data_IF_846954069051
#
_entry.id   IF_846954069051
#
_cell.length_a   1.000
_cell.length_b   1.000
_cell.length_c   1.000
_cell.angle_alpha   90.00
_cell.angle_beta   90.00
_cell.angle_gamma   90.00
#
_symmetry.space_group_name_H-M   'P 1'
#
loop_
_entity.id
_entity.type
_entity.pdbx_description
1 polymer ?
#
# COMPACT_ATOMS: atom_id res chain seq x y z
N UNK A 1 -10.46 -13.50 49.07
CA UNK A 1 -10.99 -12.33 48.92
C UNK A 1 -12.10 -11.95 49.93
N UNK A 2 -12.21 -10.39 50.20
CA UNK A 2 -13.45 -9.57 51.06
C UNK A 2 -14.41 -10.00 50.17
N UNK A 3 -15.99 -10.40 50.77
CA UNK A 3 -17.21 -10.63 50.67
C UNK A 3 -17.52 -9.22 49.53
N UNK A 4 -17.97 -8.64 50.53
CA UNK A 4 -18.37 -7.31 49.93
C UNK A 4 -17.05 -6.41 49.17
N UNK A 5 -16.38 -6.87 48.63
CA UNK A 5 -15.39 -5.86 47.83
C UNK A 5 -15.37 -6.86 46.80
N UNK A 6 -15.78 -8.30 46.38
CA UNK A 6 -16.29 -9.23 45.36
C UNK A 6 -17.83 -8.79 44.62
N UNK A 7 -18.68 -8.40 45.76
CA UNK A 7 -19.70 -8.01 45.60
C UNK A 7 -19.79 -6.58 44.74
N UNK A 8 -19.06 -5.64 45.30
CA UNK A 8 -18.93 -4.28 44.93
C UNK A 8 -18.16 -3.69 43.47
N UNK A 9 -17.31 -4.90 43.06
CA UNK A 9 -16.43 -5.18 42.07
C UNK A 9 -17.10 -5.60 40.83
N UNK A 10 -17.64 -6.78 41.75
CA UNK A 10 -19.01 -7.98 40.60
C UNK A 10 -20.48 -6.73 40.07
N UNK A 11 -20.78 -5.85 40.95
CA UNK A 11 -22.05 -5.34 40.42
C UNK A 11 -21.55 -3.62 39.92
N UNK A 12 -20.09 -3.31 39.83
CA UNK A 12 -19.57 -2.28 39.47
C UNK A 12 -20.14 -1.04 40.58
N UNK A 13 -20.80 -1.25 41.44
CA UNK A 13 -20.76 0.26 42.27
C UNK A 13 -19.80 0.90 42.82
N UNK A 14 -18.99 2.00 42.13
CA UNK A 14 -17.93 2.42 42.57
C UNK A 14 -17.88 3.58 43.42
N UNK A 15 -18.91 3.91 44.12
CA UNK A 15 -19.10 4.42 45.31
C UNK A 15 -18.89 3.88 46.56
N UNK A 16 -19.37 2.98 46.47
CA UNK A 16 -18.53 1.50 47.57
C UNK A 16 -17.34 1.23 47.58
N UNK A 17 -17.32 0.81 46.48
CA UNK A 17 -15.80 0.35 45.93
C UNK A 17 -15.33 1.05 46.45
N UNK A 18 -15.37 2.58 46.30
CA UNK A 18 -14.18 3.78 47.15
C UNK A 18 -14.29 3.56 48.22
N UNK A 19 -15.09 3.66 48.67
CA UNK A 19 -15.46 3.81 50.14
C UNK A 19 -14.79 2.61 51.38
N UNK A 20 -14.71 1.55 50.19
CA UNK A 20 -14.50 -0.11 51.01
C UNK A 20 -12.85 0.20 50.89
N UNK A 21 -12.40 0.53 49.89
CA UNK A 21 -10.79 1.08 49.49
C UNK A 21 -9.96 2.12 50.29
N UNK A 22 -11.08 3.07 50.65
CA UNK A 22 -10.64 4.43 51.73
C UNK A 22 -9.93 3.57 53.09
N UNK A 23 -11.45 3.05 53.45
CA UNK A 23 -11.58 2.55 54.89
C UNK A 23 -10.24 1.21 55.40
N UNK A 24 -10.28 0.19 54.07
CA UNK A 24 -9.20 -0.41 54.34
C UNK A 24 -8.41 -1.00 52.74
N UNK A 25 -7.38 -0.19 52.33
CA UNK A 25 -6.25 -0.35 51.72
C UNK A 25 -6.10 -1.51 51.48
N UNK A 26 -5.85 -2.38 52.95
CA UNK A 26 -5.28 -3.65 52.32
C UNK A 26 -5.97 -4.30 51.56
N UNK A 27 -7.04 -4.72 51.47
CA UNK A 27 -8.40 -5.47 50.81
C UNK A 27 -7.30 -5.94 49.43
N UNK A 28 -6.64 -4.43 48.60
CA UNK A 28 -6.07 -4.78 47.70
C UNK A 28 -4.86 -5.68 46.70
N UNK A 29 -4.68 -6.21 48.15
CA UNK A 29 -3.91 -7.36 48.47
C UNK A 29 -4.16 -8.56 48.26
N UNK A 30 -5.76 -8.71 48.79
CA UNK A 30 -6.53 -10.17 48.88
C UNK A 30 -6.52 -10.87 47.47
N UNK A 31 -6.74 -12.31 47.60
CA UNK A 31 -6.62 -12.75 46.57
C UNK A 31 -8.14 -13.60 46.33
N UNK A 32 -8.39 -14.07 45.51
CA UNK A 32 -10.15 -14.89 45.09
C UNK A 32 -9.15 -16.52 44.79
N UNK A 33 -10.30 -17.43 45.48
CA UNK A 33 -9.85 -19.34 45.46
C UNK A 33 -8.44 -19.48 44.17
N UNK A 34 -9.28 -18.53 42.92
CA UNK A 34 -8.41 -19.10 41.57
C UNK A 34 -7.38 -18.00 41.43
N UNK A 35 -6.73 -16.86 42.43
CA UNK A 35 -6.06 -15.91 42.35
C UNK A 35 -6.40 -14.85 41.82
N UNK A 36 -7.62 -14.70 41.30
CA UNK A 36 -7.57 -13.26 41.04
C UNK A 36 -7.34 -12.17 41.75
N UNK A 37 -6.88 -11.08 41.36
CA UNK A 37 -6.36 -9.97 42.02
C UNK A 37 -8.15 -8.68 41.71
N UNK A 38 -8.30 -7.93 42.59
CA UNK A 38 -9.63 -7.25 42.35
C UNK A 38 -9.25 -6.81 40.88
N UNK A 39 -8.14 -5.96 40.86
CA UNK A 39 -8.08 -5.61 39.00
C UNK A 39 -8.31 -6.98 38.12
N UNK A 40 -7.91 -8.13 38.11
CA UNK A 40 -8.67 -9.30 37.46
C UNK A 40 -10.60 -9.13 37.42
N UNK A 41 -11.06 -9.00 38.65
CA UNK A 41 -12.34 -8.95 38.90
C UNK A 41 -12.98 -7.75 37.95
N UNK A 42 -12.34 -6.42 37.99
CA UNK A 42 -12.87 -5.39 37.79
C UNK A 42 -12.89 -5.41 35.86
N UNK A 43 -11.51 -5.80 35.23
CA UNK A 43 -11.34 -6.25 34.10
C UNK A 43 -12.42 -6.91 33.58
N UNK A 44 -12.67 -8.33 34.42
CA UNK A 44 -13.40 -9.14 34.12
C UNK A 44 -14.84 -8.81 33.60
N UNK A 45 -15.34 -8.36 34.66
CA UNK A 45 -16.82 -7.91 34.59
C UNK A 45 -16.95 -6.17 33.71
N UNK A 46 -16.04 -5.69 33.15
CA UNK A 46 -15.79 -4.44 32.19
C UNK A 46 -16.27 -3.14 33.11
N UNK A 47 -15.56 -3.08 34.30
CA UNK A 47 -16.32 -1.57 35.02
C UNK A 47 -14.74 -0.63 34.67
N UNK A 48 -15.13 -0.48 33.57
CA UNK A 48 -13.75 0.60 33.64
C UNK A 48 -13.74 1.95 34.49
N UNK A 49 -14.47 2.18 35.06
CA UNK A 49 -13.99 3.09 36.12
C UNK A 49 -13.90 2.80 37.68
N UNK A 50 -14.47 1.87 37.84
CA UNK A 50 -13.46 0.48 38.93
C UNK A 50 -12.16 -0.01 38.36
N UNK A 51 -11.67 0.02 37.26
CA UNK A 51 -10.23 -0.66 37.06
C UNK A 51 -9.33 0.88 37.19
N UNK A 52 -10.09 1.64 36.65
CA UNK A 52 -8.95 3.10 36.69
C UNK A 52 -8.95 2.96 38.10
N UNK A 53 -10.04 3.13 38.94
CA UNK A 53 -9.67 3.59 40.27
C UNK A 53 -8.35 2.40 41.41
N UNK A 54 -8.57 1.06 40.53
CA UNK A 54 -7.98 0.31 41.45
C UNK A 54 -6.55 0.78 40.89
N UNK A 55 -6.95 1.06 39.46
CA UNK A 55 -5.10 0.90 38.67
C UNK A 55 -4.39 2.56 39.33
N UNK A 56 -5.21 3.05 39.77
CA UNK A 56 -4.73 4.57 40.37
C UNK A 56 -4.08 4.31 41.07
N UNK A 57 -4.69 3.66 42.40
CA UNK A 57 -4.28 3.08 44.02
C UNK A 57 -3.02 2.00 44.11
N UNK A 58 -3.11 1.17 42.83
CA UNK A 58 -2.31 -0.04 42.91
C UNK A 58 -1.55 -0.62 41.22
N UNK A 59 -0.52 0.08 40.89
CA UNK A 59 -0.42 0.11 39.51
C UNK A 59 0.42 -1.96 39.58
N UNK A 60 1.12 -2.13 40.72
CA UNK A 60 1.35 -3.83 40.72
C UNK A 60 0.75 -4.69 40.58
N UNK A 61 -0.82 -4.51 40.37
CA UNK A 61 -1.64 -5.41 40.54
C UNK A 61 -1.85 -5.45 38.68
N UNK A 62 -0.96 -4.66 38.14
CA UNK A 62 -1.37 -5.06 36.29
C UNK A 62 -0.66 -5.94 36.05
N UNK A 63 0.98 -6.12 36.76
CA UNK A 63 1.64 -7.59 35.88
C UNK A 63 1.46 -9.07 36.86
N UNK A 64 0.69 -8.82 38.10
CA UNK A 64 0.24 -10.10 38.78
C UNK A 64 -0.44 -11.25 37.79
N UNK A 65 0.49 -11.95 38.21
CA UNK A 65 -0.65 -13.19 37.10
C UNK A 65 -1.53 -14.17 38.12
N UNK A 66 -2.52 -14.30 37.74
CA UNK A 66 -3.39 -16.03 38.23
C UNK A 66 -2.84 -16.87 38.52
N UNK A 67 -3.87 -17.90 39.15
CA UNK A 67 -3.41 -19.28 38.92
C UNK A 67 -2.97 -20.18 37.51
N UNK A 68 -3.65 -19.56 36.33
CA UNK A 68 -3.06 -19.77 34.68
C UNK A 68 -2.32 -19.18 34.14
N UNK A 69 -1.27 -18.20 34.97
CA UNK A 69 -0.66 -17.41 34.59
C UNK A 69 -1.39 -15.95 33.91
N UNK A 70 -2.12 -16.18 33.75
CA UNK A 70 -3.10 -15.17 32.76
C UNK A 70 -2.93 -13.57 33.68
N UNK A 71 -2.02 -12.37 33.07
CA UNK A 71 -2.23 -11.05 33.62
C UNK A 71 -3.40 -10.47 33.95
N UNK A 72 -3.93 -9.25 34.52
CA UNK A 72 -5.09 -8.74 33.80
C UNK A 72 -5.70 -7.94 32.92
N UNK A 73 -4.19 -7.92 32.00
CA UNK A 73 -4.48 -7.36 30.80
C UNK A 73 -4.51 -8.30 29.78
N UNK A 74 -4.05 -9.98 29.67
CA UNK A 74 -4.59 -11.27 29.41
C UNK A 74 -6.02 -11.54 29.47
N UNK A 75 -6.90 -11.25 30.47
CA UNK A 75 -8.15 -11.45 30.92
C UNK A 75 -8.53 -9.97 30.09
N UNK A 76 -8.47 -8.65 30.12
CA UNK A 76 -9.13 -7.94 28.91
C UNK A 76 -8.45 -8.24 27.34
N UNK A 77 -7.93 -8.44 26.83
CA UNK A 77 -7.29 -9.14 25.82
C UNK A 77 -8.69 -10.26 25.18
N UNK A 78 -8.93 -11.25 25.73
CA UNK A 78 -9.52 -12.41 25.73
C UNK A 78 -10.78 -12.06 25.83
N UNK A 79 -11.21 -11.05 26.83
CA UNK A 79 -13.02 -10.12 26.74
C UNK A 79 -13.26 -9.55 25.05
N UNK A 80 -12.57 -8.69 24.91
CA UNK A 80 -12.31 -7.94 23.58
C UNK A 80 -12.62 -9.12 22.34
N UNK A 81 -11.37 -10.17 22.35
CA UNK A 81 -11.53 -11.10 21.85
C UNK A 81 -12.86 -11.47 21.44
N UNK A 82 -13.64 -12.40 22.75
CA UNK A 82 -14.56 -12.55 22.85
C UNK A 82 -15.95 -11.76 22.63
N UNK A 83 -15.85 -10.50 22.36
CA UNK A 83 -16.83 -9.74 21.92
C UNK A 83 -16.45 -9.48 20.70
N UNK A 84 -15.65 -9.03 20.14
CA UNK A 84 -15.29 -9.04 18.48
C UNK A 84 -15.49 -10.46 17.73
N UNK A 85 -15.96 -11.66 18.31
CA UNK A 85 -16.62 -12.72 17.50
C UNK A 85 -18.39 -12.51 17.88
N UNK A 86 -18.90 -11.88 18.75
CA UNK A 86 -20.25 -12.28 19.29
C UNK A 86 -20.49 -12.09 17.63
N UNK A 87 -22.02 -12.56 17.45
CA UNK A 87 -22.98 -12.16 16.37
C UNK A 87 -24.41 -11.85 17.14
N UNK A 88 -25.04 -11.08 15.56
CA UNK A 88 -26.38 -10.65 16.33
C UNK A 88 -27.35 -11.72 15.64
N UNK A 89 -28.70 -11.49 15.86
CA UNK A 89 -29.80 -13.08 15.53
C UNK A 89 -30.07 -12.89 13.74
N UNK A 90 -28.97 -11.87 12.95
CA UNK A 90 -28.52 -12.23 11.73
C UNK A 90 -27.56 -13.06 11.14
N UNK A 91 -26.13 -13.27 12.57
CA UNK A 91 -24.95 -13.59 12.25
C UNK A 91 -23.96 -12.89 11.51
N UNK A 92 -24.32 -11.35 11.78
CA UNK A 92 -23.03 -10.60 11.62
C UNK A 92 -22.24 -10.26 12.61
N UNK A 93 -20.71 -10.26 12.64
CA UNK A 93 -20.11 -9.74 13.72
C UNK A 93 -19.76 -8.02 13.50
N UNK A 94 -19.28 -7.34 14.73
CA UNK A 94 -18.82 -6.17 14.89
C UNK A 94 -17.98 -5.62 13.58
N UNK A 95 -17.18 -6.62 12.98
CA UNK A 95 -16.08 -6.42 11.76
C UNK A 95 -17.05 -6.31 10.45
N UNK A 96 -18.49 -7.18 10.50
CA UNK A 96 -18.76 -7.04 9.41
C UNK A 96 -20.04 -5.60 9.14
N UNK A 97 -20.61 -5.78 10.23
CA UNK A 97 -21.44 -4.33 10.59
C UNK A 97 -20.29 -3.11 10.17
N UNK A 98 -18.88 -3.27 10.91
CA UNK A 98 -18.48 -1.88 10.52
C UNK A 98 -18.01 -1.65 9.02
N UNK A 99 -18.04 -2.93 8.59
CA UNK A 99 -17.43 -2.98 6.97
C UNK A 99 -18.58 -2.83 5.80
N UNK A 100 -19.92 -3.55 6.66
CA UNK A 100 -21.35 -2.72 5.95
C UNK A 100 -21.32 -1.15 5.97
N UNK A 101 -21.24 -0.34 6.61
CA UNK A 101 -21.05 1.33 6.71
C UNK A 101 -20.25 1.94 6.26
N UNK A 102 -19.22 0.93 6.13
CA UNK A 102 -17.97 1.71 5.22
C UNK A 102 -17.10 1.86 6.74
N UNK A 103 -17.02 2.27 7.75
CA UNK A 103 -16.23 3.12 8.81
C UNK A 103 -14.72 2.29 8.94
N UNK A 104 -14.04 2.54 8.36
CA UNK A 104 -12.43 2.27 7.76
C UNK A 104 -12.00 2.56 9.56
N UNK A 105 -12.05 3.45 10.44
CA UNK A 105 -11.27 3.41 11.35
C UNK A 105 -12.28 2.51 12.53
N UNK A 106 -13.02 2.05 12.65
CA UNK A 106 -13.79 0.93 13.48
C UNK A 106 -13.07 0.01 12.89
N UNK A 107 -12.98 -0.56 11.98
CA UNK A 107 -13.00 -1.78 10.88
C UNK A 107 -10.52 -1.95 11.28
N UNK A 108 -9.95 -1.11 10.82
CA UNK A 108 -8.77 -0.80 11.62
C UNK A 108 -8.51 -1.17 13.03
N UNK A 109 -8.93 -0.46 14.00
CA UNK A 109 -9.01 -0.50 14.93
C UNK A 109 -9.46 -2.12 15.57
N UNK A 110 -10.44 -2.66 15.32
CA UNK A 110 -11.19 -3.93 15.31
C UNK A 110 -9.76 -5.10 14.84
N UNK A 111 -9.08 -4.93 13.76
CA UNK A 111 -8.14 -5.59 12.83
C UNK A 111 -6.97 -5.85 13.40
N UNK A 112 -6.48 -4.49 13.92
CA UNK A 112 -5.27 -4.48 14.79
C UNK A 112 -5.17 -5.16 15.91
N UNK A 113 -6.50 -5.28 16.69
CA UNK A 113 -6.61 -6.03 17.94
C UNK A 113 -6.79 -7.60 17.94
N UNK A 114 -7.05 -7.88 16.71
CA UNK A 114 -7.60 -9.88 16.46
C UNK A 114 -6.37 -9.61 16.39
N UNK A 115 -5.56 -9.68 15.82
CA UNK A 115 -4.20 -9.33 14.94
C UNK A 115 -3.34 -10.01 15.48
N UNK A 116 -3.48 -9.56 16.98
CA UNK A 116 -1.84 -9.14 17.43
C UNK A 116 -1.14 -8.33 17.34
N UNK A 117 -1.12 -7.02 15.99
CA UNK A 117 -0.84 -6.10 15.49
C UNK A 117 -0.53 -4.95 16.60
N UNK A 118 -1.14 -5.18 18.17
CA UNK A 118 -1.06 -3.74 19.12
C UNK A 118 0.10 -4.53 19.90
N UNK A 119 1.14 -4.04 20.37
CA UNK A 119 2.19 -4.37 20.89
C UNK A 119 2.04 -4.63 22.28
N UNK A 120 1.41 -5.85 22.72
CA UNK A 120 1.60 -6.18 24.25
C UNK A 120 2.46 -7.11 24.34
N UNK A 121 3.19 -7.47 23.14
CA UNK A 121 4.13 -8.70 23.18
C UNK A 121 5.27 -7.72 23.41
N UNK A 122 5.83 -6.97 22.80
CA UNK A 122 6.76 -5.73 23.31
C UNK A 122 6.93 -4.77 24.14
N UNK A 123 5.93 -4.63 24.59
CA UNK A 123 5.46 -3.22 25.53
C UNK A 123 5.27 -3.56 27.00
N UNK A 124 4.56 -5.50 27.22
CA UNK A 124 4.34 -5.71 28.56
C UNK A 124 4.46 -7.08 28.71
N UNK A 125 5.19 -7.78 27.56
CA UNK A 125 5.84 -9.29 27.18
C UNK A 125 4.59 -10.26 27.41
N UNK A 126 3.47 -10.04 27.48
CA UNK A 126 2.51 -10.71 27.49
C UNK A 126 1.72 -11.72 26.08
N UNK A 127 2.41 -13.20 26.07
CA UNK A 127 2.13 -14.07 24.97
C UNK A 127 1.04 -14.34 25.12
N UNK A 128 -0.07 -13.59 24.68
CA UNK A 128 -1.35 -14.29 24.40
C UNK A 128 -1.49 -14.98 23.56
N UNK A 129 -1.27 -16.73 24.45
CA UNK A 129 -1.65 -17.67 23.22
C UNK A 129 -2.81 -17.49 22.30
N UNK A 130 -2.47 -16.67 21.36
CA UNK A 130 -4.10 -16.63 20.23
C UNK A 130 -3.88 -17.55 19.86
N UNK A 131 -5.10 -18.59 20.06
CA UNK A 131 -5.12 -19.95 19.29
C UNK A 131 -5.53 -19.17 17.48
N UNK A 132 -4.82 -19.52 16.62
CA UNK A 132 -4.67 -19.14 15.21
C UNK A 132 -5.97 -18.54 15.20
N UNK A 133 -6.03 -17.30 14.32
CA UNK A 133 -6.73 -16.51 13.83
C UNK A 133 -8.06 -17.08 12.94
N UNK A 134 -8.23 -18.30 12.76
CA UNK A 134 -8.97 -18.98 12.06
C UNK A 134 -10.73 -18.32 13.17
N UNK A 135 -11.37 -17.73 11.70
CA UNK A 135 -12.44 -18.12 11.57
C UNK A 135 -13.95 -17.68 12.50
N UNK A 136 -13.74 -17.04 13.23
CA UNK A 136 -15.15 -16.45 13.64
C UNK A 136 -15.50 -14.97 13.74
N UNK A 137 -14.34 -13.80 13.66
CA UNK A 137 -14.41 -12.56 13.26
C UNK A 137 -14.96 -12.21 11.86
N UNK A 138 -14.45 -12.96 10.61
CA UNK A 138 -14.39 -12.98 9.36
C UNK A 138 -16.12 -13.69 9.00
N UNK A 139 -16.38 -14.41 10.11
CA UNK A 139 -17.54 -15.11 10.04
C UNK A 139 -18.96 -14.64 8.94
N UNK A 140 -19.22 -15.58 8.43
CA UNK A 140 -19.93 -15.08 7.43
C UNK A 140 -21.46 -14.75 7.82
N UNK A 141 -22.40 -13.87 7.51
CA UNK A 141 -23.79 -13.89 7.85
C UNK A 141 -24.55 -14.80 7.72
N UNK A 142 -25.80 -15.07 8.23
CA UNK A 142 -26.59 -16.29 7.48
C UNK A 142 -26.73 -16.20 5.76
N UNK A 143 -26.15 -15.31 5.30
CA UNK A 143 -26.65 -15.55 3.73
C UNK A 143 -25.16 -16.30 3.02
N UNK A 144 -23.99 -16.47 3.96
CA UNK A 144 -22.51 -16.92 3.60
C UNK A 144 -22.10 -15.44 3.53
N UNK A 145 -22.13 -14.14 3.08
CA UNK A 145 -21.15 -12.97 2.91
C UNK A 145 -20.60 -12.70 4.19
N UNK A 146 -18.74 -12.41 4.20
CA UNK A 146 -18.26 -12.13 5.03
C UNK A 146 -17.93 -10.92 4.68
N UNK A 147 -17.40 -10.25 5.74
CA UNK A 147 -16.96 -8.62 5.98
C UNK A 147 -16.45 -8.12 4.27
N UNK A 148 -15.47 -8.66 3.48
CA UNK A 148 -15.00 -8.44 2.63
C UNK A 148 -15.99 -8.27 1.34
N UNK A 149 -17.15 -9.43 1.39
CA UNK A 149 -18.29 -9.45 0.07
C UNK A 149 -19.44 -8.10 0.35
N UNK A 150 -19.25 -7.90 1.66
CA UNK A 150 -20.16 -6.55 1.85
C UNK A 150 -19.39 -5.75 1.55
N UNK A 151 -18.00 -4.94 2.17
CA UNK A 151 -17.32 -4.05 1.56
C UNK A 151 -17.37 -4.01 0.31
N UNK A 152 -17.00 -4.82 -0.61
CA UNK A 152 -17.22 -5.38 -2.17
C UNK A 152 -18.13 -4.30 -2.48
N UNK A 153 -19.63 -5.19 -2.24
CA UNK A 153 -20.52 -4.83 -2.90
C UNK A 153 -21.32 -3.27 -2.48
N UNK A 154 -20.72 -3.32 -1.10
CA UNK A 154 -21.17 -1.33 -0.96
C UNK A 154 -19.82 -0.69 -1.69
N UNK A 155 -18.92 -0.55 -2.05
CA UNK A 155 -18.09 -0.06 -2.33
C UNK A 155 -16.63 0.51 -1.80
N UNK A 156 -16.69 0.46 -0.68
CA UNK A 156 -15.70 0.88 0.45
C UNK A 156 -14.45 0.39 0.29
N UNK A 157 -13.54 1.61 -0.58
CA UNK A 157 -12.67 0.86 -0.72
C UNK A 157 -11.62 0.75 0.48
N UNK A 158 -11.56 1.67 1.07
CA UNK A 158 -10.34 1.51 2.55
C UNK A 158 -11.09 0.50 3.22
N UNK A 159 -11.65 0.06 3.02
CA UNK A 159 -12.08 -1.27 4.25
C UNK A 159 -11.56 -2.36 3.63
N UNK A 160 -11.73 -2.61 2.01
CA UNK A 160 -11.02 -3.59 1.10
C UNK A 160 -9.65 -3.57 1.71
N UNK A 161 -9.38 -2.23 1.32
CA UNK A 161 -7.53 -2.63 1.62
C UNK A 161 -7.01 -2.85 3.37
N UNK A 162 -7.92 -2.66 4.26
CA UNK A 162 -7.43 -3.43 5.68
C UNK A 162 -7.98 -4.54 5.66
N UNK A 163 -8.92 -5.06 5.21
CA UNK A 163 -9.08 -6.25 5.63
C UNK A 163 -8.17 -7.55 4.92
N UNK A 164 -7.91 -6.95 3.76
CA UNK A 164 -6.94 -7.67 2.85
C UNK A 164 -5.86 -7.95 3.40
N UNK A 165 -5.34 -6.81 4.00
CA UNK A 165 -3.80 -6.61 4.69
C UNK A 165 -3.70 -7.14 5.77
N UNK A 166 -5.00 -6.98 7.14
CA UNK A 166 -4.62 -7.74 7.89
C UNK A 166 -5.36 -9.23 8.16
N UNK A 167 -6.21 -9.81 7.01
CA UNK A 167 -6.72 -11.18 7.06
C UNK A 167 -6.46 -11.38 5.65
N UNK A 168 -5.11 -12.17 5.38
CA UNK A 168 -4.49 -12.77 3.96
C UNK A 168 -5.65 -14.22 3.52
N UNK A 169 -6.13 -14.96 3.77
CA UNK A 169 -7.32 -15.98 3.62
C UNK A 169 -8.55 -15.09 2.89
N UNK A 170 -8.63 -13.67 3.84
CA UNK A 170 -9.99 -13.43 3.30
C UNK A 170 -10.62 -13.19 1.79
N UNK A 171 -9.98 -13.49 1.12
CA UNK A 171 -9.42 -13.34 -0.20
C UNK A 171 -10.19 -14.53 -1.60
N UNK A 172 -9.59 -15.53 -0.92
CA UNK A 172 -10.61 -16.91 -0.92
C UNK A 172 -11.86 -17.51 -0.62
N UNK A 173 -12.98 -16.49 0.38
CA UNK A 173 -13.72 -16.73 1.12
C UNK A 173 -15.06 -16.79 -0.09
N UNK A 174 -15.73 -17.69 0.23
CA UNK A 174 -16.46 -17.78 -0.96
C UNK A 174 -18.45 -17.54 -0.04
N UNK A 175 -19.11 -16.63 -0.79
CA UNK A 175 -20.69 -17.07 -0.19
C UNK A 175 -21.55 -18.44 -0.59
N UNK A 176 -22.90 -18.37 0.04
CA UNK A 176 -23.54 -19.66 0.11
C UNK A 176 -23.89 -19.71 -1.58
N UNK A 177 -23.64 -19.03 -2.00
CA UNK A 177 -23.83 -18.67 -4.15
C UNK A 177 -22.45 -19.30 -4.56
N UNK A 178 -21.94 -19.33 -4.14
CA UNK A 178 -20.23 -20.04 -4.14
C UNK A 178 -19.36 -18.43 -5.11
N UNK A 179 -19.68 -17.11 -4.68
CA UNK A 179 -19.25 -15.74 -5.30
C UNK A 179 -17.84 -15.43 -4.51
N UNK A 180 -17.25 -14.73 -4.95
CA UNK A 180 -16.19 -14.33 -4.09
C UNK A 180 -16.11 -12.77 -3.92
N UNK A 181 -15.80 -11.87 -3.42
CA UNK A 181 -15.25 -10.48 -3.09
C UNK A 181 -15.70 -9.60 -4.63
N UNK A 182 -15.42 -10.39 -5.58
CA UNK A 182 -15.02 -10.00 -7.00
C UNK A 182 -16.41 -9.95 -7.33
N UNK A 183 -17.39 -11.25 -7.41
CA UNK A 183 -18.66 -11.25 -7.76
C UNK A 183 -19.23 -10.08 -7.03
N UNK A 184 -19.10 -9.98 -6.12
CA UNK A 184 -19.78 -8.82 -5.10
C UNK A 184 -19.96 -7.47 -5.09
N UNK A 185 -18.61 -6.94 -5.25
CA UNK A 185 -18.08 -5.67 -6.32
C UNK A 185 -19.18 -6.05 -7.52
N UNK A 186 -19.55 -6.33 -8.27
CA UNK A 186 -19.87 -6.16 -10.05
C UNK A 186 -21.36 -5.90 -9.49
N UNK A 187 -21.96 -6.46 -8.41
CA UNK A 187 -23.71 -6.49 -8.07
C UNK A 187 -24.47 -5.02 -7.86
N UNK A 188 -23.01 -4.37 -7.21
CA UNK A 188 -24.06 -2.74 -7.23
C UNK A 188 -23.09 -1.60 -8.52
N UNK A 189 -22.10 -2.22 -9.25
CA UNK A 189 -21.70 -1.35 -9.99
C UNK A 189 -22.51 -0.55 -10.80
N UNK A 190 -23.47 0.04 -10.34
CA UNK A 190 -24.42 0.86 -11.47
C UNK A 190 -24.54 2.13 -10.84
N UNK A 191 -23.74 2.39 -9.36
CA UNK A 191 -24.01 3.96 -8.70
C UNK A 191 -22.81 4.59 -8.53
N UNK A 192 -21.74 4.18 -9.53
CA UNK A 192 -20.60 4.49 -8.95
C UNK A 192 -19.17 4.07 -9.60
N UNK A 193 -19.40 4.63 -11.00
CA UNK A 193 -18.25 3.86 -12.11
C UNK A 193 -16.68 3.78 -11.84
N UNK A 194 -16.32 5.20 -11.42
CA UNK A 194 -14.57 5.29 -10.92
C UNK A 194 -14.68 4.41 -9.64
N UNK A 195 -15.32 4.73 -9.10
CA UNK A 195 -14.72 3.77 -7.20
C UNK A 195 -14.74 2.34 -7.89
N UNK A 196 -15.51 1.88 -8.85
CA UNK A 196 -15.92 0.66 -8.59
C UNK A 196 -14.54 0.29 -9.77
N UNK A 197 -14.10 0.96 -10.36
CA UNK A 197 -13.15 0.22 -11.50
C UNK A 197 -12.04 0.22 -10.62
N UNK A 198 -11.80 0.77 -9.83
CA UNK A 198 -10.58 0.63 -8.44
C UNK A 198 -10.60 -0.31 -7.62
N UNK A 199 -11.53 -0.84 -6.96
CA UNK A 199 -12.32 -1.76 -6.60
C UNK A 199 -11.70 -3.14 -7.59
N UNK A 200 -12.27 -3.35 -8.48
CA UNK A 200 -12.33 -4.23 -9.48
C UNK A 200 -10.81 -4.48 -9.83
N UNK A 201 -10.17 -3.44 -10.02
CA UNK A 201 -8.80 -3.36 -10.08
C UNK A 201 -7.54 -3.99 -8.81
N UNK A 202 -7.99 -3.18 -7.81
CA UNK A 202 -7.38 -3.66 -6.82
C UNK A 202 -7.88 -5.32 -6.50
N UNK A 203 -8.92 -6.03 -6.14
CA UNK A 203 -8.97 -7.27 -5.66
C UNK A 203 -8.74 -8.06 -7.49
N UNK A 204 -8.44 -7.63 -8.62
CA UNK A 204 -8.23 -8.53 -9.73
C UNK A 204 -6.42 -8.86 -9.02
N UNK A 205 -6.00 -7.56 -9.12
CA UNK A 205 -4.28 -7.46 -8.46
C UNK A 205 -4.25 -8.81 -7.48
N UNK A 206 -4.97 -8.84 -6.08
CA UNK A 206 -4.67 -9.24 -5.39
C UNK A 206 -4.76 -10.62 -5.61
N UNK A 207 -3.58 -11.97 -5.77
CA UNK A 207 -3.33 -13.27 -5.93
C UNK A 207 -4.13 -14.12 -5.05
N UNK A 208 -4.53 -13.43 -3.87
CA UNK A 208 -5.55 -14.34 -3.23
C UNK A 208 -7.12 -14.32 -3.67
N UNK A 209 -7.72 -13.67 -4.26
CA UNK A 209 -8.78 -13.42 -4.70
C UNK A 209 -8.73 -14.13 -6.49
N UNK A 210 -9.60 -15.18 -6.27
CA UNK A 210 -9.76 -16.26 -7.41
C UNK A 210 -10.58 -15.55 -8.38
N UNK A 211 -9.48 -14.99 -9.67
CA UNK A 211 -10.94 -14.38 -10.70
C UNK A 211 -11.55 -15.15 -11.78
N UNK A 212 -10.98 -16.68 -11.54
CA UNK A 212 -11.48 -17.47 -12.30
C UNK A 212 -12.58 -18.61 -11.50
N UNK A 213 -13.09 -18.12 -10.41
CA UNK A 213 -13.88 -18.82 -9.85
C UNK A 213 -15.09 -18.58 -9.99
N UNK A 214 -16.22 -19.60 -10.41
CA UNK A 214 -17.50 -19.81 -10.29
C UNK A 214 -18.42 -19.87 -9.41
N UNK A 215 -19.54 -19.10 -9.88
CA UNK A 215 -20.58 -19.24 -8.84
C UNK A 215 -21.34 -20.51 -9.13
N UNK A 216 -22.18 -20.47 -8.39
CA UNK A 216 -23.24 -22.04 -8.34
C UNK A 216 -24.01 -22.03 -9.75
N UNK A 217 -24.19 -21.14 -10.46
CA UNK A 217 -24.75 -20.88 -11.49
C UNK A 217 -23.39 -21.25 -12.74
N UNK A 218 -22.44 -21.52 -12.40
CA UNK A 218 -21.25 -21.89 -13.48
C UNK A 218 -20.49 -20.35 -14.44
N UNK A 219 -21.22 -19.60 -13.64
CA UNK A 219 -20.98 -18.12 -13.94
C UNK A 219 -19.26 -17.10 -13.32
N UNK A 220 -18.67 -17.16 -14.32
CA UNK A 220 -17.49 -16.37 -13.84
C UNK A 220 -17.72 -14.60 -13.80
N UNK A 221 -16.63 -13.85 -13.17
CA UNK A 221 -16.85 -12.20 -12.77
C UNK A 221 -16.92 -11.90 -14.05
N UNK A 222 -16.06 -12.21 -15.16
CA UNK A 222 -16.27 -12.05 -16.69
C UNK A 222 -17.42 -12.43 -17.43
N UNK A 223 -18.17 -13.04 -16.81
CA UNK A 223 -19.37 -13.39 -17.61
C UNK A 223 -20.64 -12.26 -17.33
N UNK A 224 -20.29 -12.44 -15.96
CA UNK A 224 -21.76 -11.52 -15.42
C UNK A 224 -21.24 -10.53 -15.62
N UNK A 225 -19.87 -9.58 -16.20
CA UNK A 225 -20.36 -8.08 -16.42
C UNK A 225 -19.35 -8.20 -17.75
N UNK A 226 -19.28 -8.58 -19.09
CA UNK A 226 -18.33 -8.44 -20.36
C UNK A 226 -17.61 -7.15 -20.45
N UNK A 227 -18.48 -6.05 -19.86
CA UNK A 227 -17.65 -4.56 -20.04
C UNK A 227 -16.24 -4.63 -19.39
N UNK A 228 -16.33 -5.05 -18.03
CA UNK A 228 -15.28 -5.50 -17.43
C UNK A 228 -13.79 -5.88 -17.87
N UNK A 229 -14.19 -6.83 -19.12
CA UNK A 229 -13.19 -7.19 -19.97
C UNK A 229 -12.62 -6.65 -20.96
N UNK A 230 -13.78 -5.73 -21.71
CA UNK A 230 -12.97 -4.99 -22.46
C UNK A 230 -12.07 -3.38 -21.35
N UNK A 231 -12.63 -3.12 -20.67
CA UNK A 231 -11.47 -2.46 -19.80
C UNK A 231 -10.24 -2.62 -19.51
N UNK A 232 -10.50 -4.08 -19.02
CA UNK A 232 -8.91 -4.92 -19.37
C UNK A 232 -8.04 -5.28 -20.61
N UNK A 233 -8.88 -5.19 -21.66
CA UNK A 233 -8.37 -5.93 -23.05
C UNK A 233 -7.99 -4.37 -23.21
N UNK A 234 -8.31 -3.34 -23.29
CA UNK A 234 -7.94 -1.72 -23.62
C UNK A 234 -6.26 -1.78 -22.78
N UNK A 235 -5.81 -2.62 -22.97
CA UNK A 235 -4.10 -2.41 -22.81
C UNK A 235 -3.72 -1.65 -24.86
N UNK A 236 -3.05 -0.65 -24.83
CA UNK A 236 -2.66 0.00 -25.35
C UNK A 236 -2.54 -1.05 -27.06
N UNK A 237 -2.54 -1.69 -27.22
CA UNK A 237 -1.80 -2.92 -28.10
C UNK A 237 -3.37 -3.00 -29.32
N UNK A 238 -4.44 -2.56 -28.37
CA UNK A 238 -5.28 -2.97 -29.02
C UNK A 238 -6.37 -1.80 -30.26
N UNK A 239 -5.87 -0.63 -29.73
CA UNK A 239 -5.83 1.03 -30.82
C UNK A 239 -4.85 0.71 -31.57
N UNK A 240 -4.11 0.26 -31.70
CA UNK A 240 -3.14 0.02 -33.24
C UNK A 240 -3.47 -1.38 -34.06
N UNK A 241 -4.70 -2.13 -33.34
CA UNK A 241 -4.73 -3.39 -34.39
C UNK A 241 -5.93 -2.78 -34.51
N UNK A 242 -7.26 -2.09 -33.87
CA UNK A 242 -8.47 -1.51 -34.11
C UNK A 242 -8.21 -0.90 -35.96
N UNK A 243 -7.19 0.00 -35.62
CA UNK A 243 -6.52 0.82 -36.84
C UNK A 243 -5.92 0.25 -37.90
N UNK A 244 -5.80 -1.20 -38.04
CA UNK A 244 -5.17 -1.98 -39.09
C UNK A 244 -6.34 -2.66 -39.32
N UNK A 245 -7.34 -3.40 -39.04
CA UNK A 245 -8.61 -3.66 -38.81
C UNK A 245 -9.42 -2.91 -39.72
N UNK A 246 -9.30 -2.18 -39.55
CA UNK A 246 -10.12 -0.72 -39.91
C UNK A 246 -9.71 -0.27 -41.73
N UNK A 247 -8.32 -1.21 -42.10
CA UNK A 247 -8.07 -1.54 -43.41
C UNK A 247 -7.82 -2.53 -44.41
N UNK A 248 -8.76 -3.58 -43.60
CA UNK A 248 -8.36 -4.97 -43.96
C UNK A 248 -9.76 -5.47 -44.47
N UNK A 249 -10.41 -5.73 -45.15
CA UNK A 249 -11.81 -6.71 -45.27
C UNK A 249 -11.42 -8.21 -45.51
N UNK A 250 -12.26 -8.86 -44.73
CA UNK A 250 -12.58 -10.51 -45.07
C UNK A 250 -12.22 -11.57 -44.03
N UNK A 251 -13.52 -12.10 -43.60
CA UNK A 251 -13.60 -13.05 -43.25
C UNK A 251 -12.01 -14.07 -42.87
N UNK A 252 -12.14 -15.26 -41.86
CA UNK A 252 -13.11 -15.96 -41.89
C UNK A 252 -12.95 -16.94 -40.23
N UNK A 253 -13.55 -17.12 -39.12
CA UNK A 253 -14.13 -18.44 -37.90
C UNK A 253 -13.06 -19.13 -38.37
N UNK A 254 -11.72 -19.49 -37.62
CA UNK A 254 -10.91 -20.73 -37.11
C UNK A 254 -11.30 -20.55 -35.80
N UNK A 255 -11.81 -21.16 -34.75
CA UNK A 255 -11.47 -22.35 -33.73
C UNK A 255 -10.44 -22.41 -33.40
N UNK A 256 -8.87 -22.21 -32.62
CA UNK A 256 -8.05 -22.75 -32.36
C UNK A 256 -8.05 -22.61 -30.72
N UNK A 257 -8.41 -24.06 -30.02
CA UNK A 257 -7.35 -23.95 -28.57
C UNK A 257 -6.05 -23.72 -28.60
N UNK A 258 -5.99 -23.02 -27.09
CA UNK A 258 -4.54 -22.42 -26.37
C UNK A 258 -5.07 -22.41 -25.45
N UNK A 259 -3.91 -23.43 -24.90
CA UNK A 259 -3.59 -23.59 -23.26
C UNK A 259 -2.79 -22.35 -22.77
N UNK A 260 -1.69 -22.34 -21.68
CA UNK A 260 -3.03 -20.98 -21.58
C UNK A 260 -1.25 -19.62 -21.41
N UNK A 261 -1.73 -18.67 -21.91
CA UNK A 261 -0.86 -17.56 -21.25
C UNK A 261 -0.58 -17.24 -20.44
N UNK A 262 0.00 -18.05 -19.59
CA UNK A 262 0.20 -17.35 -18.15
C UNK A 262 1.87 -16.88 -18.56
N UNK A 263 2.69 -17.46 -19.00
CA UNK A 263 4.00 -17.23 -19.15
C UNK A 263 4.35 -15.89 -19.85
N UNK A 264 3.48 -14.94 -20.33
CA UNK A 264 3.31 -14.18 -21.15
C UNK A 264 3.38 -12.45 -20.53
N UNK A 265 2.52 -12.32 -19.92
CA UNK A 265 2.85 -10.91 -19.28
C UNK A 265 4.01 -10.53 -18.06
N UNK A 266 4.36 -11.96 -16.97
CA UNK A 266 5.52 -11.53 -16.19
C UNK A 266 6.77 -11.30 -16.68
N UNK A 267 6.95 -11.63 -18.40
CA UNK A 267 7.16 -11.52 -19.64
C UNK A 267 7.87 -10.03 -19.67
N UNK A 268 6.81 -9.58 -19.73
CA UNK A 268 6.90 -7.93 -20.23
C UNK A 268 7.38 -7.17 -19.68
N UNK A 269 6.60 -7.18 -18.41
CA UNK A 269 7.77 -6.13 -16.89
C UNK A 269 9.06 -6.24 -17.14
N UNK A 270 9.59 -7.34 -17.54
CA UNK A 270 11.12 -7.81 -16.65
C UNK A 270 11.56 -7.32 -18.19
N UNK A 271 11.11 -7.16 -19.25
CA UNK A 271 11.72 -6.61 -20.80
C UNK A 271 11.24 -4.87 -20.71
N UNK A 272 10.60 -4.87 -19.87
CA UNK A 272 10.45 -2.98 -19.84
C UNK A 272 11.05 -2.46 -19.27
N UNK A 273 11.45 -3.22 -18.10
CA UNK A 273 12.25 -2.64 -16.98
C UNK A 273 13.94 -3.22 -17.32
N UNK A 274 14.29 -3.82 -18.21
CA UNK A 274 15.21 -3.45 -19.17
C UNK A 274 15.89 -2.53 -20.06
N UNK A 275 14.25 -2.17 -20.26
CA UNK A 275 14.21 -0.92 -21.74
C UNK A 275 14.64 0.46 -21.09
N UNK A 276 13.88 0.45 -19.98
CA UNK A 276 14.14 1.03 -19.13
C UNK A 276 15.65 1.58 -18.41
N UNK A 277 16.22 0.60 -17.77
CA UNK A 277 17.82 0.04 -17.57
C UNK A 277 18.06 1.01 -18.17
N UNK A 278 18.36 0.33 -19.85
CA UNK A 278 19.18 0.95 -21.08
C UNK A 278 19.01 2.62 -21.18
N UNK A 279 17.52 2.64 -21.35
CA UNK A 279 17.59 4.57 -21.44
C UNK A 279 18.52 5.08 -20.78
N UNK A 280 18.27 4.78 -19.23
CA UNK A 280 18.93 5.35 -17.88
C UNK A 280 20.33 5.19 -18.05
N UNK A 281 20.79 4.13 -18.50
CA UNK A 281 22.60 3.62 -18.77
C UNK A 281 22.54 4.85 -19.89
N UNK A 282 21.88 5.27 -21.08
CA UNK A 282 22.49 5.29 -22.03
C UNK A 282 22.37 7.06 -21.79
N UNK A 283 21.05 7.51 -20.89
CA UNK A 283 21.20 9.12 -20.37
C UNK A 283 22.78 9.22 -19.56
N UNK A 284 22.61 8.84 -18.85
CA UNK A 284 24.14 8.70 -18.04
C UNK A 284 25.07 8.46 -19.04
N UNK A 285 25.46 7.82 -19.48
CA UNK A 285 26.83 7.80 -20.47
C UNK A 285 26.82 9.00 -21.36
N UNK A 286 25.79 9.81 -22.04
CA UNK A 286 25.61 10.94 -22.29
C UNK A 286 25.95 11.92 -21.40
N UNK A 287 25.21 12.10 -20.47
CA UNK A 287 25.63 13.48 -19.64
C UNK A 287 26.77 13.04 -18.97
N UNK A 288 27.47 12.27 -18.44
CA UNK A 288 29.06 11.93 -18.26
C UNK A 288 29.64 12.15 -19.05
N UNK A 289 29.66 12.07 -20.36
CA UNK A 289 30.53 12.58 -21.55
C UNK A 289 30.68 13.63 -21.63
N UNK A 290 29.45 14.38 -21.87
CA UNK A 290 29.10 16.29 -21.79
C UNK A 290 29.61 16.68 -20.72
N UNK A 291 29.79 16.26 -19.26
CA UNK A 291 30.61 16.95 -18.49
C UNK A 291 31.82 17.16 -18.75
N UNK A 292 32.64 16.44 -19.55
CA UNK A 292 33.82 16.44 -19.79
C UNK A 292 34.22 16.74 -21.05
N UNK A 293 33.18 17.00 -21.68
CA UNK A 293 32.94 17.75 -23.32
C UNK A 293 32.36 18.99 -23.15
N UNK A 294 33.25 19.97 -22.56
CA UNK A 294 32.86 21.14 -22.26
C UNK A 294 32.69 21.76 -23.51
N UNK A 295 31.29 22.54 -23.64
CA UNK A 295 30.89 23.62 -24.67
C UNK A 295 31.92 24.56 -24.76
N UNK A 296 33.07 25.16 -25.73
CA UNK A 296 33.77 25.60 -26.13
C UNK A 296 35.47 25.50 -25.60
N UNK A 297 35.31 24.30 -24.67
CA UNK A 297 36.55 23.49 -24.48
C UNK A 297 37.58 24.39 -23.52
N UNK A 298 38.78 23.88 -23.41
CA UNK A 298 39.54 24.19 -22.34
C UNK A 298 40.71 24.68 -22.59
N UNK A 299 41.12 25.57 -21.54
CA UNK A 299 42.40 26.76 -21.24
C UNK A 299 43.62 25.64 -21.49
N UNK A 300 44.49 26.03 -22.73
CA UNK A 300 45.34 24.96 -23.17
C UNK A 300 46.87 25.92 -22.59
N UNK A 301 46.57 26.70 -22.40
CA UNK A 301 47.67 27.66 -22.22
C UNK A 301 48.30 27.30 -20.52
N UNK A 302 50.12 27.36 -20.83
CA UNK A 302 50.52 26.81 -20.00
C UNK A 302 50.43 27.90 -19.31
N UNK A 303 50.04 27.64 -17.41
CA UNK A 303 49.86 28.58 -16.29
C UNK A 303 48.86 28.15 -15.75
N UNK A 304 48.48 29.40 -14.57
CA UNK A 304 47.50 29.08 -13.23
C UNK A 304 46.39 28.50 -13.73
N UNK A 305 45.81 28.76 -14.52
CA UNK A 305 44.38 28.82 -15.48
C UNK A 305 44.13 27.77 -16.76
N UNK A 306 45.55 26.64 -16.26
CA UNK A 306 45.35 25.57 -17.57
C UNK A 306 44.39 24.60 -17.10
N UNK A 307 43.55 24.42 -17.94
CA UNK A 307 42.92 22.83 -18.22
C UNK A 307 41.25 23.66 -17.40
N UNK A 308 41.30 24.69 -17.08
CA UNK A 308 39.85 25.17 -16.65
C UNK A 308 39.42 25.52 -18.29
N UNK A 309 37.73 25.60 -17.98
CA UNK A 309 36.70 25.70 -18.90
C UNK A 309 36.54 27.13 -19.96
N UNK A 310 37.22 27.23 -20.58
CA UNK A 310 37.06 28.71 -21.84
C UNK A 310 35.97 29.37 -21.08
N UNK A 311 34.54 29.23 -21.28
CA UNK A 311 33.36 29.60 -21.43
C UNK A 311 32.75 29.70 -19.50
N UNK A 312 33.62 29.82 -18.60
CA UNK A 312 33.52 29.46 -16.61
C UNK A 312 32.48 30.45 -16.06
N UNK A 313 32.77 31.98 -17.22
CA UNK A 313 32.21 32.82 -16.12
C UNK A 313 30.96 33.03 -17.24
N UNK A 314 30.47 32.43 -18.10
CA UNK A 314 29.03 32.37 -18.89
C UNK A 314 28.07 31.79 -18.23
N UNK A 315 26.86 32.24 -17.99
CA UNK A 315 25.53 32.25 -17.34
C UNK A 315 25.25 30.39 -17.55
N UNK A 316 25.47 30.42 -19.58
CA UNK A 316 24.68 29.39 -20.08
C UNK A 316 25.43 28.14 -20.19
N UNK A 317 26.87 28.25 -19.54
CA UNK A 317 27.72 27.02 -19.53
C UNK A 317 27.05 26.64 -17.95
N UNK A 318 26.98 27.47 -16.87
CA UNK A 318 26.54 27.10 -15.15
C UNK A 318 25.52 26.29 -15.37
N UNK A 319 24.41 26.92 -16.61
CA UNK A 319 23.07 26.26 -16.40
C UNK A 319 23.42 24.83 -17.40
N UNK A 320 24.24 24.73 -18.31
CA UNK A 320 24.92 23.19 -19.05
C UNK A 320 25.22 22.56 -17.72
N UNK A 321 25.82 22.92 -16.53
CA UNK A 321 26.94 21.73 -15.64
C UNK A 321 25.99 21.37 -14.73
N UNK A 322 24.81 22.74 -14.61
CA UNK A 322 23.74 22.54 -13.62
C UNK A 322 22.53 21.67 -13.77
N UNK A 323 22.18 21.65 -15.15
CA UNK A 323 21.07 20.71 -15.27
C UNK A 323 21.87 19.29 -16.25
N UNK A 324 22.62 18.95 -16.44
CA UNK A 324 23.64 17.40 -16.88
C UNK A 324 23.83 17.05 -15.80
N UNK A 325 24.20 17.41 -14.39
CA UNK A 325 24.61 17.29 -13.04
C UNK A 325 23.72 16.25 -12.85
N UNK A 326 21.87 17.22 -12.59
CA UNK A 326 20.48 16.68 -12.25
C UNK A 326 20.22 15.48 -13.05
N UNK A 327 20.28 15.51 -14.18
CA UNK A 327 19.97 14.38 -15.20
C UNK A 327 20.85 13.61 -14.76
N UNK A 328 22.17 13.42 -14.97
CA UNK A 328 23.01 12.59 -14.36
C UNK A 328 22.36 11.48 -13.10
N UNK A 329 22.42 12.37 -12.26
CA UNK A 329 22.11 12.29 -10.98
C UNK A 329 20.62 11.41 -10.88
N UNK A 330 19.67 12.17 -11.77
CA UNK A 330 17.76 10.93 -11.69
C UNK A 330 18.58 9.82 -12.67
N UNK A 331 19.24 9.54 -13.82
CA UNK A 331 19.20 8.71 -14.36
C UNK A 331 19.93 7.62 -13.62
N UNK A 332 21.28 7.65 -13.11
CA UNK A 332 21.87 6.60 -12.04
C UNK A 332 20.58 6.21 -10.80
N UNK A 333 19.75 7.09 -10.56
CA UNK A 333 19.00 6.90 -9.26
C UNK A 333 18.50 5.64 -10.10
N UNK A 334 18.12 6.20 -11.08
CA UNK A 334 16.81 5.82 -11.83
C UNK A 334 16.92 3.82 -12.34
N UNK A 335 18.71 4.08 -12.70
CA UNK A 335 18.75 2.60 -13.25
C UNK A 335 19.37 1.76 -11.45
N UNK A 336 19.79 2.17 -10.60
CA UNK A 336 19.71 1.12 -9.27
C UNK A 336 18.54 0.89 -8.73
N UNK A 337 17.51 2.03 -9.09
CA UNK A 337 15.84 1.69 -8.29
C UNK A 337 15.73 0.31 -9.65
N UNK A 338 15.37 0.87 -10.55
CA UNK A 338 15.16 -0.54 -11.50
C UNK A 338 15.95 -2.06 -11.25
N UNK A 339 17.32 -1.90 -11.05
CA UNK A 339 18.14 -3.06 -10.61
C UNK A 339 17.84 -3.93 -8.97
N UNK A 340 17.32 -2.68 -8.25
CA UNK A 340 17.10 -3.20 -7.00
C UNK A 340 15.55 -3.74 -7.01
N UNK A 341 14.64 -2.50 -7.53
CA UNK A 341 13.84 -3.83 -8.40
C UNK A 341 13.52 -5.23 -8.81
N UNK A 342 14.55 -5.23 -9.52
CA UNK A 342 14.94 -6.80 -10.04
C UNK A 342 15.31 -7.69 -9.13
N UNK A 343 15.95 -7.54 -8.27
CA UNK A 343 16.07 -8.54 -6.68
C UNK A 343 14.92 -8.65 -6.04
N UNK A 344 14.02 -7.39 -5.43
CA UNK A 344 13.08 -7.61 -4.98
C UNK A 344 11.75 -8.32 -4.77
N UNK A 345 10.99 -8.81 -3.60
CA UNK A 345 9.72 -9.45 -3.64
C UNK A 345 9.43 -8.91 -4.66
N UNK A 346 7.84 -9.68 -5.81
CA UNK A 346 7.61 -9.67 -6.86
C UNK A 346 6.21 -8.40 -6.61
N UNK A 347 5.82 -8.43 -5.38
CA UNK A 347 4.66 -7.59 -4.78
C UNK A 347 5.02 -5.59 -4.92
N UNK A 348 6.37 -5.73 -4.56
CA UNK A 348 6.84 -4.46 -4.94
C UNK A 348 7.33 -3.84 -6.00
N UNK A 349 7.14 -4.34 -6.82
CA UNK A 349 7.84 -4.15 -8.25
C UNK A 349 7.59 -2.93 -9.26
N UNK A 350 6.00 -3.10 -9.02
CA UNK A 350 5.61 -2.04 -9.44
C UNK A 350 5.85 -0.59 -9.22
N UNK A 351 6.01 -0.25 -7.62
CA UNK A 351 6.26 0.84 -7.18
C UNK A 351 7.78 1.43 -7.62
N UNK A 352 8.60 0.41 -7.84
CA UNK A 352 9.95 0.41 -8.11
C UNK A 352 10.13 1.04 -9.71
N UNK A 353 9.47 0.18 -10.65
CA UNK A 353 9.19 0.36 -11.77
C UNK A 353 8.78 2.08 -11.95
N UNK A 354 7.62 2.47 -11.28
CA UNK A 354 6.98 3.60 -11.40
C UNK A 354 7.79 4.89 -11.14
N UNK A 355 8.38 4.71 -9.79
CA UNK A 355 9.57 5.69 -9.66
C UNK A 355 10.74 5.38 -10.24
N UNK A 356 10.71 4.64 -10.97
CA UNK A 356 12.14 4.46 -12.17
C UNK A 356 11.92 5.54 -13.26
N UNK A 357 10.26 4.99 -13.70
CA UNK A 357 9.73 6.12 -14.52
C UNK A 357 9.60 7.24 -14.37
N UNK A 358 9.45 7.92 -13.46
CA UNK A 358 9.48 9.36 -13.00
C UNK A 358 10.58 10.09 -13.02
N UNK A 359 11.78 9.07 -12.76
CA UNK A 359 13.15 9.73 -12.40
C UNK A 359 13.72 9.58 -13.87
N UNK A 360 13.24 8.51 -14.42
CA UNK A 360 14.05 8.59 -15.89
C UNK A 360 13.43 10.02 -16.69
N UNK A 361 12.00 9.96 -16.33
CA UNK A 361 11.33 11.23 -17.26
C UNK A 361 11.66 12.37 -16.95
N UNK A 362 12.40 13.05 -15.23
CA UNK A 362 13.19 14.20 -15.12
C UNK A 362 14.74 14.12 -15.41
N UNK A 363 15.22 12.90 -15.76
CA UNK A 363 16.47 12.67 -16.26
C UNK A 363 16.63 13.31 -18.18
N UNK A 364 15.48 12.87 -18.74
CA UNK A 364 15.16 13.06 -19.90
C UNK A 364 15.34 14.55 -20.18
N UNK A 365 13.84 15.10 -19.98
CA UNK A 365 13.56 16.79 -19.49
C UNK A 365 15.10 17.64 -19.09
N UNK A 366 15.66 17.23 -18.55
CA UNK A 366 17.48 17.95 -17.76
C UNK A 366 18.14 17.68 -18.77
N UNK A 367 18.09 16.64 -19.13
CA UNK A 367 19.31 16.18 -20.25
C UNK A 367 19.07 17.28 -21.56
N UNK A 368 17.77 17.07 -22.48
CA UNK A 368 17.27 18.24 -23.10
C UNK A 368 17.58 19.71 -22.97
N UNK A 369 17.34 20.02 -21.36
CA UNK A 369 17.68 21.52 -21.29
C UNK A 369 18.95 21.49 -21.32
N UNK A 370 19.93 21.05 -20.64
CA UNK A 370 21.21 20.64 -20.65
C UNK A 370 21.79 20.93 -22.46
N UNK A 371 21.48 20.23 -23.02
CA UNK A 371 21.89 20.35 -24.41
C UNK A 371 21.09 21.75 -25.70
N UNK A 372 20.19 22.32 -24.80
CA UNK A 372 19.73 23.58 -25.10
C UNK A 372 20.84 24.79 -24.63
N UNK A 373 21.44 24.18 -23.33
CA UNK A 373 22.11 25.44 -22.77
C UNK A 373 23.60 25.33 -23.41
N UNK A 374 23.93 24.42 -23.69
CA UNK A 374 25.21 24.20 -24.30
C UNK A 374 25.31 24.52 -25.83
N UNK A 375 24.47 24.68 -26.31
CA UNK A 375 24.66 25.13 -27.73
C UNK A 375 24.41 26.87 -27.43
N UNK A 376 23.56 27.28 -26.70
CA UNK A 376 23.53 28.97 -26.29
C UNK A 376 24.53 29.65 -25.65
N UNK A 377 25.58 28.46 -25.26
CA UNK A 377 26.79 28.83 -24.64
C UNK A 377 27.94 28.72 -25.73
N UNK A 378 27.81 28.15 -26.63
CA UNK A 378 28.68 28.02 -27.94
C UNK A 378 28.68 29.39 -28.72
N UNK A 379 27.42 29.22 -29.25
CA UNK A 379 26.53 30.25 -30.14
C UNK A 379 25.74 31.40 -29.41
N UNK A 380 26.42 32.52 -28.80
CA UNK A 380 25.63 33.43 -28.34
C UNK A 380 24.90 34.30 -29.17
N UNK A 381 25.24 34.70 -30.26
CA UNK A 381 25.18 35.63 -31.32
C UNK A 381 24.02 35.60 -32.30
N UNK A 382 23.56 34.12 -32.30
CA UNK A 382 23.18 33.06 -33.44
C UNK A 382 21.74 32.93 -33.02
N UNK A 383 20.62 33.83 -32.85
CA UNK A 383 19.66 34.08 -32.21
C UNK A 383 18.57 32.77 -33.07
N UNK A 384 19.11 32.46 -34.27
CA UNK A 384 18.66 31.49 -35.35
C UNK A 384 18.61 29.88 -34.79
N UNK A 385 19.28 29.49 -34.38
CA UNK A 385 19.76 28.10 -33.74
C UNK A 385 19.32 28.62 -32.20
N UNK A 386 19.40 29.35 -31.35
CA UNK A 386 19.07 29.20 -30.41
C UNK A 386 17.73 29.30 -30.24
N UNK A 387 16.44 29.80 -30.93
CA UNK A 387 15.10 29.56 -30.86
C UNK A 387 14.79 28.38 -31.57
N UNK A 388 15.40 27.60 -32.40
CA UNK A 388 15.54 26.53 -32.83
C UNK A 388 15.53 25.66 -31.90
N UNK A 389 16.64 25.44 -31.45
CA UNK A 389 16.78 24.50 -30.09
C UNK A 389 15.60 24.72 -28.31
N UNK A 390 15.44 25.59 -28.43
CA UNK A 390 14.07 26.02 -27.72
C UNK A 390 12.62 25.46 -27.79
N UNK A 391 12.71 25.84 -29.19
CA UNK A 391 11.14 25.35 -29.96
C UNK A 391 11.05 23.80 -29.96
N UNK A 392 12.02 22.93 -30.59
CA UNK A 392 12.31 21.26 -30.37
C UNK A 392 12.14 20.98 -28.93
N UNK A 393 12.53 21.86 -28.03
CA UNK A 393 12.57 21.27 -26.54
C UNK A 393 11.23 21.53 -25.88
N UNK A 394 10.30 22.51 -26.36
CA UNK A 394 9.05 22.68 -26.33
C UNK A 394 8.24 21.54 -26.65
N UNK A 395 8.16 21.27 -27.91
CA UNK A 395 7.59 20.18 -28.89
C UNK A 395 7.82 18.68 -28.23
N UNK A 396 9.36 18.63 -27.52
CA UNK A 396 9.41 17.41 -26.70
C UNK A 396 8.99 17.44 -25.70
N UNK A 397 9.09 18.52 -24.51
CA UNK A 397 7.85 18.56 -23.15
C UNK A 397 6.56 18.35 -23.88
N UNK A 398 5.72 18.48 -24.29
CA UNK A 398 4.62 18.61 -24.55
C UNK A 398 4.61 16.85 -25.09
N UNK A 399 5.35 16.52 -25.95
CA UNK A 399 5.00 15.03 -26.26
C UNK A 399 5.38 14.39 -25.08
N UNK A 400 6.02 14.61 -23.97
CA UNK A 400 6.49 13.67 -22.93
C UNK A 400 5.94 13.64 -21.92
N UNK A 401 4.77 15.32 -21.96
CA UNK A 401 4.00 15.63 -20.32
C UNK A 401 3.19 14.93 -20.64
N UNK A 402 2.37 14.39 -22.35
CA UNK A 402 0.92 13.78 -22.52
C UNK A 402 0.95 12.07 -22.16
N UNK A 403 2.79 11.47 -22.35
CA UNK A 403 2.97 10.61 -21.50
C UNK A 403 2.63 10.09 -19.85
N UNK A 404 3.47 10.83 -19.48
CA UNK A 404 3.35 11.04 -18.09
C UNK A 404 2.05 11.32 -17.39
N UNK A 405 1.25 12.11 -18.18
CA UNK A 405 -0.47 12.44 -17.25
C UNK A 405 -0.90 11.10 -17.74
N UNK A 406 -0.40 9.96 -18.62
CA UNK A 406 -1.08 8.65 -18.59
C UNK A 406 -0.21 7.51 -17.45
N UNK A 407 0.57 7.94 -17.21
CA UNK A 407 1.17 7.12 -16.22
C UNK A 407 0.78 7.71 -14.89
N UNK A 408 0.74 9.12 -14.45
CA UNK A 408 0.15 9.53 -12.97
C UNK A 408 -1.34 9.50 -13.20
N UNK A 409 -2.27 9.16 -14.15
CA UNK A 409 -3.49 8.21 -14.21
C UNK A 409 -3.68 6.89 -13.67
N UNK A 410 -2.29 6.36 -13.50
CA UNK A 410 -2.30 4.78 -13.49
C UNK A 410 -1.61 4.99 -11.86
N UNK A 411 -0.67 5.86 -11.41
CA UNK A 411 -0.14 5.45 -9.98
C UNK A 411 -0.68 7.30 -9.86
N UNK A 412 -0.58 7.63 -8.20
CA UNK A 412 -0.82 8.12 -7.54
C UNK A 412 0.43 8.96 -6.96
N UNK A 413 0.85 10.18 -7.66
CA UNK A 413 2.19 10.75 -6.89
C UNK A 413 2.66 10.47 -5.17
N UNK A 414 1.62 10.65 -4.47
CA UNK A 414 1.82 10.61 -3.21
C UNK A 414 1.96 9.40 -2.44
N UNK A 415 1.27 8.15 -3.57
CA UNK A 415 1.52 6.98 -2.57
C UNK A 415 2.48 6.55 -3.04
N UNK A 416 3.61 6.60 -4.52
CA UNK A 416 4.53 6.18 -4.39
C UNK A 416 5.52 7.16 -3.28
N UNK A 417 5.68 8.43 -3.49
CA UNK A 417 6.39 8.85 -2.65
C UNK A 417 6.29 8.26 -0.95
N UNK A 418 4.96 8.46 0.14
CA UNK A 418 5.17 7.21 1.04
C UNK A 418 5.90 6.09 1.00
N UNK A 419 5.59 5.25 -0.27
CA UNK A 419 6.39 4.11 -0.42
C UNK A 419 7.90 4.06 -0.18
N UNK A 420 8.32 5.06 -1.33
CA UNK A 420 9.99 5.47 -0.72
C UNK A 420 10.35 5.98 0.64
N UNK A 421 9.57 6.81 1.29
CA UNK A 421 9.87 7.17 2.39
C UNK A 421 9.76 6.10 3.34
N UNK A 422 8.90 5.24 2.97
CA UNK A 422 8.66 3.95 3.92
C UNK A 422 10.03 2.83 4.06
N UNK A 423 10.59 3.12 2.83
CA UNK A 423 11.67 1.57 2.72
C UNK A 423 12.95 2.51 2.95
N UNK A 424 13.31 3.73 1.91
CA UNK A 424 14.38 4.39 2.87
C UNK A 424 14.56 4.94 4.43
N UNK A 425 13.26 4.61 5.47
CA UNK A 425 13.42 4.65 6.26
C UNK A 425 13.80 2.87 7.29
N UNK A 426 13.01 2.32 6.09
CA UNK A 426 13.73 0.43 6.77
C UNK A 426 15.05 0.33 6.60
N UNK A 427 15.52 0.85 5.17
CA UNK A 427 17.09 0.87 5.01
C UNK A 427 17.79 1.57 5.65
N UNK A 428 17.57 2.47 6.82
CA UNK A 428 18.17 3.44 7.28
C UNK A 428 18.61 2.74 8.76
N UNK A 429 17.17 1.93 9.30
CA UNK A 429 17.13 1.32 10.14
C UNK A 429 18.04 -0.19 9.79
N UNK A 430 18.23 -0.73 9.29
CA UNK A 430 19.56 -1.77 8.57
C UNK A 430 20.60 -1.15 8.79
N UNK A 431 21.39 0.17 8.44
CA UNK A 431 22.57 0.31 8.33
C UNK A 431 22.92 1.12 9.45
N UNK A 432 21.73 1.41 10.71
CA UNK A 432 22.31 2.09 12.21
C UNK A 432 22.43 0.82 13.38
N UNK A 433 22.08 -0.73 12.94
CA UNK A 433 22.15 -1.80 13.74
C UNK A 433 23.92 -2.42 13.60
#
# INVERSE_FOLDING_TARGET
MDLELYKAEKSGNTCILTEILNENPSLLAQLTPQENTPLHIAVQFGHVTAVAEIFYRCKSLLIRPKVNGDTPLHVAARLILKLACLQNHAGESPLFLAAREGRADIVSNHLHYITGFFPFNSIFGIEVNATPINCTCFAPDKNGHSPLHVAAEKGHTNVIEQIIFYCQDSGELLDLNGKNALHSAIVNGKANAVRHTWILRYLMWDRRVNQRAKNKKGQTVFDINKSIRESYITSPENIIKNFSEKLGSGHTLITKNHEPTYTLQTHNYRQTGQTFLMVATLITTVTFTAAFAMPGGYNNYIGYDQGKALLQSSKQLIFFITTDSIAMTCSITAACITFWGAIGSNESYVYYFASAAILTYVALITTGMAFSTGISAVLPDQHYFITIAYSVMTVFHFSTCFLLLKLVQIFPFSEVCQFLNSHLQKMNLIFMG
#
